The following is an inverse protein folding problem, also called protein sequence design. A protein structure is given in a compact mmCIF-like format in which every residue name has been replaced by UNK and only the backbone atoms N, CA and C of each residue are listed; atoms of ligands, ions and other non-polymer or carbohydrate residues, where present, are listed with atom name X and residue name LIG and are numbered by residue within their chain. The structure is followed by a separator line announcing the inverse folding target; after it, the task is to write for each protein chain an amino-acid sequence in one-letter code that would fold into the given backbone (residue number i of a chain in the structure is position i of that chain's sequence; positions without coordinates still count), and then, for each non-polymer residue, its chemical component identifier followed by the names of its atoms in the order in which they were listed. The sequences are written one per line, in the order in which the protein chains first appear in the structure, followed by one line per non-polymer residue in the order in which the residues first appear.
data_IF_857234274066
#
_entry.id   IF_857234274066
#
_cell.length_a   1.000
_cell.length_b   1.000
_cell.length_c   1.000
_cell.angle_alpha   90.00
_cell.angle_beta   90.00
_cell.angle_gamma   90.00
#
_symmetry.space_group_name_H-M   'P 1'
#
loop_
_entity.id
_entity.type
_entity.pdbx_description
1 polymer ?
#
# COMPACT_ATOMS: atom_id res chain seq x y z
N UNK A 1 25.85 -1.23 7.38
CA UNK A 1 25.73 0.32 8.03
C UNK A 1 26.64 0.92 9.17
N UNK A 2 27.43 1.72 8.93
CA UNK A 2 28.56 2.57 9.40
C UNK A 2 28.12 3.49 9.75
N UNK A 3 28.47 4.42 11.19
CA UNK A 3 28.02 5.59 11.69
C UNK A 3 30.15 6.01 11.96
N UNK A 4 29.93 6.97 11.58
CA UNK A 4 31.14 7.48 11.80
C UNK A 4 31.16 8.09 13.24
N UNK A 5 32.33 8.51 14.21
CA UNK A 5 32.14 9.14 15.20
C UNK A 5 31.60 10.87 15.51
N UNK A 6 31.37 11.40 14.25
CA UNK A 6 30.91 12.53 13.38
C UNK A 6 29.65 12.44 12.95
N UNK A 7 29.16 11.32 13.26
CA UNK A 7 27.68 11.01 13.71
C UNK A 7 27.08 11.00 11.57
N UNK A 8 28.24 10.67 10.92
CA UNK A 8 27.66 10.65 9.42
C UNK A 8 27.61 9.53 9.23
N UNK A 9 26.11 9.30 8.07
CA UNK A 9 25.87 7.51 7.68
C UNK A 9 26.92 8.01 6.55
N UNK A 10 27.30 6.23 6.37
CA UNK A 10 27.90 6.42 5.14
C UNK A 10 26.99 4.67 4.90
N UNK A 11 26.94 4.37 3.58
CA UNK A 11 26.32 3.12 3.27
C UNK A 11 25.36 3.48 1.69
N UNK A 12 24.54 2.98 1.28
CA UNK A 12 23.58 2.88 0.09
C UNK A 12 22.33 3.48 0.00
N UNK A 13 21.78 3.86 -0.27
CA UNK A 13 20.66 4.65 -0.54
C UNK A 13 19.46 3.86 -1.76
N UNK A 14 18.73 3.61 -1.63
CA UNK A 14 17.63 3.43 -3.00
C UNK A 14 17.60 4.72 -3.64
N UNK A 15 17.71 4.71 -5.23
CA UNK A 15 17.98 6.05 -5.98
C UNK A 15 16.69 5.65 -7.85
N UNK A 16 15.90 5.64 -7.72
CA UNK A 16 15.08 5.98 -9.40
C UNK A 16 16.28 6.34 -10.54
N UNK A 17 16.51 5.09 -11.22
CA UNK A 17 17.22 5.21 -12.39
C UNK A 17 16.85 5.34 -13.41
N UNK A 18 15.42 5.38 -13.82
CA UNK A 18 14.54 6.02 -14.82
C UNK A 18 13.66 7.04 -14.15
N UNK A 19 12.47 7.71 -15.34
CA UNK A 19 11.27 8.51 -14.73
C UNK A 19 10.23 7.09 -14.03
N UNK A 20 9.83 7.03 -13.50
CA UNK A 20 9.17 6.27 -12.37
C UNK A 20 7.18 6.98 -12.20
N UNK A 21 6.35 6.13 -12.96
CA UNK A 21 4.81 6.39 -12.77
C UNK A 21 4.36 6.64 -11.29
N UNK A 22 3.38 7.33 -11.26
CA UNK A 22 2.54 7.32 -10.31
C UNK A 22 2.30 6.26 -9.78
N UNK A 23 1.72 5.16 -9.02
CA UNK A 23 1.06 4.43 -9.01
C UNK A 23 1.66 2.81 -9.31
N UNK A 24 2.69 2.88 -9.74
CA UNK A 24 4.03 1.80 -9.72
C UNK A 24 4.36 1.24 -8.75
N UNK A 25 4.83 -0.21 -9.25
CA UNK A 25 5.71 -0.95 -8.29
C UNK A 25 6.98 -1.08 -9.46
N UNK A 26 7.92 -0.15 -8.77
CA UNK A 26 9.35 -0.04 -9.87
C UNK A 26 9.88 -1.55 -9.85
N UNK A 27 10.47 -2.15 -10.62
CA UNK A 27 11.36 -3.34 -10.98
C UNK A 27 12.70 -2.56 -10.70
N UNK A 28 14.01 -4.10 -10.23
CA UNK A 28 14.84 -3.72 -10.10
C UNK A 28 15.90 -2.78 -11.20
N UNK A 29 15.72 -2.78 -12.35
CA UNK A 29 16.47 -2.31 -13.58
C UNK A 29 15.74 -0.93 -13.25
N UNK A 30 14.57 -0.65 -13.04
CA UNK A 30 14.53 0.82 -12.54
C UNK A 30 14.30 1.56 -11.64
N UNK A 31 15.66 0.84 -10.58
CA UNK A 31 16.07 1.34 -9.46
C UNK A 31 17.57 0.73 -8.80
N UNK A 32 18.38 1.57 -8.45
CA UNK A 32 19.51 1.33 -8.09
C UNK A 32 20.30 1.54 -6.64
N UNK A 33 20.97 1.22 -6.15
CA UNK A 33 21.81 0.86 -4.56
C UNK A 33 22.59 2.25 -5.22
N UNK A 34 22.59 3.66 -4.86
CA UNK A 34 23.83 4.44 -4.79
C UNK A 34 24.16 4.97 -3.75
N UNK A 35 25.86 4.82 -3.52
CA UNK A 35 26.93 5.06 -2.33
C UNK A 35 25.93 6.62 -1.62
N UNK A 36 26.10 7.03 -0.41
CA UNK A 36 26.04 8.23 0.45
C UNK A 36 26.82 8.33 1.55
N UNK A 37 26.97 9.65 1.14
CA UNK A 37 28.12 9.89 2.77
C UNK A 37 27.49 11.38 3.15
N UNK A 38 26.58 11.62 4.67
CA UNK A 38 26.22 12.35 5.23
C UNK A 38 25.04 12.24 6.06
N UNK A 39 24.24 13.43 5.66
CA UNK A 39 22.92 12.56 6.45
C UNK A 39 21.70 12.06 4.82
N UNK A 40 21.17 10.94 5.86
CA UNK A 40 20.06 10.72 4.76
C UNK A 40 19.06 11.81 4.75
N UNK A 41 17.94 11.66 3.77
CA UNK A 41 16.52 11.93 3.76
C UNK A 41 15.90 11.37 5.03
N UNK A 42 14.69 12.27 5.21
CA UNK A 42 13.75 11.59 6.28
C UNK A 42 12.90 10.02 5.69
N UNK A 43 13.09 9.05 6.00
CA UNK A 43 13.10 8.15 5.63
C UNK A 43 13.64 7.50 4.23
N UNK A 44 14.21 7.95 4.44
CA UNK A 44 15.29 7.23 3.00
C UNK A 44 15.38 5.54 2.63
N UNK A 45 14.97 5.10 1.96
CA UNK A 45 15.27 3.93 1.64
C UNK A 45 16.21 3.27 0.84
N UNK A 46 16.84 2.28 1.71
CA UNK A 46 17.86 1.08 1.18
C UNK A 46 17.31 0.14 0.42
N UNK A 47 16.36 -0.32 0.36
CA UNK A 47 15.14 -1.38 -0.64
C UNK A 47 14.00 -0.86 -1.08
N UNK A 48 13.08 -1.37 -1.92
CA UNK A 48 11.60 -1.06 -2.50
C UNK A 48 11.04 -2.36 -1.70
N UNK A 49 10.21 -1.74 -0.24
CA UNK A 49 9.15 -2.38 0.44
C UNK A 49 8.01 -3.25 -0.19
N UNK A 50 7.85 -4.62 0.09
CA UNK A 50 7.17 -5.31 -0.09
C UNK A 50 5.19 -4.76 -0.12
N UNK A 51 4.79 -4.79 -0.93
CA UNK A 51 3.01 -4.25 -0.84
C UNK A 51 3.42 -3.08 -0.39
N UNK A 52 3.91 -2.16 -1.34
CA UNK A 52 3.93 -0.95 -1.45
C UNK A 52 3.82 -0.36 -3.32
N UNK A 53 3.67 1.06 -3.57
CA UNK A 53 4.08 1.72 -4.88
C UNK A 53 3.96 2.96 -4.57
N UNK A 54 4.47 3.32 -5.80
CA UNK A 54 4.51 5.12 -5.96
C UNK A 54 3.33 5.58 -5.75
N UNK A 55 3.56 6.47 -4.62
CA UNK A 55 2.30 7.89 -4.45
C UNK A 55 2.49 8.85 -5.60
N UNK A 56 3.70 8.99 -5.79
CA UNK A 56 3.51 10.39 -6.57
C UNK A 56 4.67 9.94 -7.41
N UNK A 57 4.46 10.71 -8.84
CA UNK A 57 5.92 10.28 -9.77
C UNK A 57 7.11 10.68 -9.29
N UNK A 58 7.84 9.93 -9.61
CA UNK A 58 9.52 10.17 -9.26
C UNK A 58 10.30 10.58 -10.35
N UNK A 59 11.41 11.39 -10.56
CA UNK A 59 12.12 11.89 -11.38
C UNK A 59 13.76 10.79 -11.35
N UNK A 60 13.99 10.53 -12.42
CA UNK A 60 15.77 10.39 -12.37
C UNK A 60 16.58 10.76 -11.78
N UNK A 61 17.52 9.96 -10.83
CA UNK A 61 18.06 10.14 -9.68
C UNK A 61 18.02 10.51 -8.81
N UNK A 62 16.42 10.85 -8.48
CA UNK A 62 15.88 10.77 -7.11
C UNK A 62 16.26 9.88 -6.33
N UNK A 63 16.57 10.29 -4.62
CA UNK A 63 16.78 8.88 -3.87
C UNK A 63 15.28 8.92 -3.29
N UNK A 64 14.71 7.78 -2.88
CA UNK A 64 13.07 7.19 -2.68
C UNK A 64 13.38 7.43 -1.34
N UNK A 65 11.74 8.13 -1.16
CA UNK A 65 11.83 7.80 0.70
C UNK A 65 10.28 7.17 0.79
N UNK A 66 9.88 7.06 2.22
CA UNK A 66 9.07 6.35 2.96
C UNK A 66 7.80 7.73 2.49
N UNK A 67 7.86 8.59 2.21
CA UNK A 67 6.96 9.43 1.84
C UNK A 67 6.33 9.61 0.34
N UNK A 68 7.06 8.89 -0.67
CA UNK A 68 6.83 9.03 -1.77
C UNK A 68 6.08 7.51 -1.90
N UNK A 69 5.83 6.65 -0.76
CA UNK A 69 5.08 5.00 -1.17
C UNK A 69 3.98 5.67 -0.07
N UNK A 70 3.26 4.71 -0.80
CA UNK A 70 1.88 4.19 -0.30
C UNK A 70 1.22 2.78 -0.34
N UNK A 71 0.97 2.01 0.46
CA UNK A 71 0.46 0.75 0.24
C UNK A 71 -0.39 0.20 -0.49
N UNK A 72 -0.22 -1.22 -1.51
CA UNK A 72 -1.18 -1.33 -2.54
C UNK A 72 -2.24 -1.79 -1.94
N UNK A 73 -3.59 -1.41 -2.50
CA UNK A 73 -4.53 -1.70 -2.06
C UNK A 73 -5.10 -3.15 -2.08
N UNK A 74 -5.61 -3.48 -1.09
CA UNK A 74 -5.69 -4.93 -1.22
C UNK A 74 -7.38 -5.19 -1.18
N UNK A 75 -7.85 -4.53 -1.89
CA UNK A 75 -9.11 -4.22 -2.80
C UNK A 75 -9.37 -2.74 -3.36
N UNK A 76 -8.80 -2.85 -5.18
CA UNK A 76 -9.49 -2.01 -5.78
C UNK A 76 -10.90 -1.53 -6.43
N UNK A 77 -11.70 -0.18 -6.68
CA UNK A 77 -12.32 -0.04 -7.19
C UNK A 77 -13.06 -0.63 -8.06
N UNK A 78 -14.18 -1.15 -8.31
CA UNK A 78 -14.63 -2.40 -9.24
C UNK A 78 -14.32 -3.72 -9.00
N UNK A 79 -13.19 -4.14 -8.19
CA UNK A 79 -13.24 -5.74 -7.79
C UNK A 79 -14.44 -6.67 -7.31
N UNK A 80 -14.18 -7.70 -7.71
CA UNK A 80 -15.06 -8.44 -6.71
C UNK A 80 -14.75 -8.63 -5.49
N UNK A 81 -15.50 -8.49 -4.41
CA UNK A 81 -15.47 -8.43 -3.20
C UNK A 81 -15.90 -9.48 -2.41
N UNK A 82 -15.67 -10.63 -1.72
CA UNK A 82 -16.21 -11.45 -0.66
C UNK A 82 -16.27 -11.00 0.37
N UNK A 83 -17.74 -10.52 1.01
CA UNK A 83 -17.91 -9.55 1.82
C UNK A 83 -18.62 -11.02 3.06
N UNK A 84 -17.72 -11.28 4.36
CA UNK A 84 -18.61 -11.62 5.29
C UNK A 84 -19.36 -10.70 6.61
N UNK A 85 -20.33 -11.23 6.79
CA UNK A 85 -20.79 -11.11 8.26
C UNK A 85 -20.95 -12.13 9.14
N UNK A 86 -20.80 -12.26 10.52
CA UNK A 86 -20.42 -13.09 11.45
C UNK A 86 -21.37 -12.61 12.37
N UNK A 87 -22.45 -13.64 13.03
CA UNK A 87 -23.28 -12.95 14.21
C UNK A 87 -23.44 -14.32 14.79
N UNK A 88 -22.81 -15.05 15.67
CA UNK A 88 -22.63 -16.79 16.52
C UNK A 88 -24.07 -16.63 16.21
N UNK A 89 -25.02 -17.96 16.09
CA UNK A 89 -23.84 -19.11 15.36
C UNK A 89 -23.67 -18.83 14.09
N UNK A 90 -24.67 -17.63 13.31
CA UNK A 90 -24.54 -17.83 11.96
C UNK A 90 -23.50 -17.17 11.46
N UNK A 91 -22.92 -16.94 9.86
CA UNK A 91 -21.91 -16.55 9.27
C UNK A 91 -22.36 -16.82 7.46
N UNK A 92 -22.57 -15.17 7.21
CA UNK A 92 -23.74 -14.93 6.16
C UNK A 92 -22.25 -14.54 5.06
N UNK A 93 -21.97 -15.07 4.24
CA UNK A 93 -21.46 -14.57 2.42
C UNK A 93 -21.97 -14.21 1.30
N UNK A 94 -21.73 -12.83 0.95
CA UNK A 94 -21.95 -12.27 -0.39
C UNK A 94 -20.90 -11.86 -1.10
N UNK A 95 -21.10 -12.35 -2.38
CA UNK A 95 -20.51 -11.65 -3.43
C UNK A 95 -20.76 -9.65 -3.77
N UNK A 96 -19.81 -9.00 -3.69
CA UNK A 96 -20.30 -7.89 -3.53
C UNK A 96 -19.20 -7.06 -4.88
N UNK A 97 -19.63 -5.82 -5.62
CA UNK A 97 -18.59 -4.93 -6.19
C UNK A 97 -17.96 -4.05 -5.06
N UNK A 98 -16.53 -3.70 -5.10
CA UNK A 98 -16.02 -2.86 -4.35
C UNK A 98 -16.21 -1.05 -4.75
N UNK A 99 -16.64 -0.10 -4.27
CA UNK A 99 -17.11 0.84 -4.73
C UNK A 99 -16.18 2.38 -4.36
N UNK A 100 -15.13 1.80 -3.19
CA UNK A 100 -14.04 2.44 -3.00
C UNK A 100 -12.55 1.49 -2.74
N UNK A 101 -11.55 1.65 -3.17
CA UNK A 101 -10.40 0.95 -2.53
C UNK A 101 -10.20 1.26 -1.47
N UNK A 102 -9.38 -0.06 -0.73
CA UNK A 102 -8.90 -0.12 0.71
C UNK A 102 -7.73 -1.15 0.89
N UNK A 103 -7.05 -0.73 2.11
CA UNK A 103 -5.65 -1.64 2.42
C UNK A 103 -6.75 -2.50 3.38
N UNK A 104 -5.41 -3.26 4.37
CA UNK A 104 -5.58 -4.10 5.51
C UNK A 104 -6.20 -3.03 6.26
N UNK A 105 -7.52 -3.51 6.48
CA UNK A 105 -7.90 -3.01 7.65
C UNK A 105 -9.17 -1.68 7.80
N UNK A 106 -8.81 -1.02 6.66
CA UNK A 106 -9.63 0.10 5.98
C UNK A 106 -11.20 -0.34 5.78
N UNK A 107 -11.92 0.44 5.98
CA UNK A 107 -13.61 0.40 5.68
C UNK A 107 -13.76 0.72 4.15
N UNK A 108 -14.66 0.09 3.65
CA UNK A 108 -14.62 0.40 2.26
C UNK A 108 -15.92 0.20 1.69
N UNK A 109 -16.47 1.05 1.00
CA UNK A 109 -17.76 0.90 0.08
C UNK A 109 -18.24 0.13 -0.63
N UNK A 110 -18.80 -0.96 -0.27
CA UNK A 110 -19.21 -2.13 -1.20
C UNK A 110 -20.63 -2.59 -1.94
N UNK A 111 -20.98 -2.76 -3.02
CA UNK A 111 -21.94 -2.36 -3.72
C UNK A 111 -22.76 -4.13 -3.73
N UNK A 112 -24.06 -4.40 -3.01
CA UNK A 112 -24.51 -6.05 -3.51
C UNK A 112 -24.90 -5.97 -4.50
N UNK A 113 -25.51 -7.70 -4.98
CA UNK A 113 -26.34 -7.39 -6.65
C UNK A 113 -27.67 -7.25 -6.22
N UNK A 114 -27.88 -6.54 -4.96
CA UNK A 114 -29.68 -5.67 -4.81
C UNK A 114 -29.54 -3.85 -4.98
N UNK A 115 -28.16 -4.01 -5.25
CA UNK A 115 -27.46 -2.56 -5.29
C UNK A 115 -27.94 -1.91 -4.38
N UNK A 116 -27.55 -2.30 -3.63
CA UNK A 116 -27.75 -1.99 -1.88
C UNK A 116 -26.22 -1.77 -1.83
N UNK A 117 -25.84 -0.49 -1.47
CA UNK A 117 -24.32 0.08 -0.42
C UNK A 117 -24.39 -0.05 1.05
N UNK A 118 -23.15 -1.08 1.45
CA UNK A 118 -22.81 -1.17 2.69
C UNK A 118 -21.04 -0.88 2.62
N UNK A 119 -21.00 -0.24 3.98
CA UNK A 119 -19.35 -0.83 4.38
C UNK A 119 -18.86 -1.76 4.82
N UNK A 120 -17.80 -1.89 4.67
CA UNK A 120 -17.42 -3.20 5.17
C UNK A 120 -15.83 -2.95 5.22
N UNK A 121 -15.16 -3.77 6.82
CA UNK A 121 -13.92 -3.43 6.49
C UNK A 121 -12.47 -4.58 5.96
N UNK A 122 -12.00 -4.05 5.32
CA UNK A 122 -11.10 -5.00 4.28
C UNK A 122 -10.27 -6.01 5.39
N UNK A 123 -9.96 -7.33 5.17
CA UNK A 123 -9.25 -8.48 5.72
C UNK A 123 -8.42 -9.17 5.43
N UNK A 124 -8.52 -8.80 3.88
CA UNK A 124 -7.38 -9.05 2.82
C UNK A 124 -7.90 -9.23 1.07
N UNK A 125 -7.18 -9.36 0.58
CA UNK A 125 -7.65 -9.27 -0.92
C UNK A 125 -8.32 -9.85 -1.14
N UNK A 126 -9.16 -8.78 -1.97
CA UNK A 126 -10.81 -9.28 -2.19
C UNK A 126 -11.37 -9.47 -1.35
N UNK A 127 -10.81 -9.51 0.28
CA UNK A 127 -11.88 -10.04 1.29
C UNK A 127 -12.91 -8.54 2.13
N UNK A 128 -13.65 -8.22 2.72
CA UNK A 128 -14.11 -7.19 3.48
C UNK A 128 -14.95 -8.31 4.67
N UNK A 129 -14.99 -7.61 5.61
CA UNK A 129 -16.29 -8.49 6.97
C UNK A 129 -17.11 -6.76 7.05
N UNK A 130 -18.31 -6.94 7.39
CA UNK A 130 -19.10 -6.30 7.96
C UNK A 130 -19.04 -6.69 9.57
N UNK A 131 -18.78 -5.68 10.33
CA UNK A 131 -18.99 -5.46 11.79
C UNK A 131 -20.39 -5.13 12.02
N UNK A 132 -21.10 -5.85 12.62
CA UNK A 132 -22.74 -6.25 13.44
C UNK A 132 -22.97 -4.83 14.24
N UNK A 133 -22.70 -3.79 13.95
CA UNK A 133 -23.25 -2.91 15.16
C UNK A 133 -24.80 -2.96 15.84
N UNK A 134 -25.27 -3.24 17.26
CA UNK A 134 -26.44 -3.81 17.52
C UNK A 134 -26.75 -2.07 17.69
N UNK A 135 -28.14 -2.16 17.06
CA UNK A 135 -29.05 -0.68 17.19
C UNK A 135 -29.18 0.30 18.84
#
# INVERSE_FOLDING_TARGET
MRVDLEGRWQGTLLRARTALARKSVPNEDQLEAHPFEGTPPPGALTAFPEGFRLRIPVGVGKVLTRADLEPIPLVATGEPVRVTLAWEPLTITAEATARSQGCLGDTIRVELPTRRTILAKVTGPGQARVDWSRP
#
